data_IF_140203944984
#
_entry.id   IF_140203944984
#
_cell.length_a   1.000
_cell.length_b   1.000
_cell.length_c   1.000
_cell.angle_alpha   90.00
_cell.angle_beta   90.00
_cell.angle_gamma   90.00
#
_symmetry.space_group_name_H-M   'P 1'
#
loop_
_entity.id
_entity.type
_entity.pdbx_description
1 polymer ?
#
# COMPACT_ATOMS: atom_id res chain seq x y z
N UNK A 1 7.20 -6.20 -10.68
CA UNK A 1 6.27 -6.93 -9.59
C UNK A 1 7.25 -7.64 -9.24
N UNK A 2 7.02 -7.36 -7.01
CA UNK A 2 7.58 -8.11 -6.21
C UNK A 2 7.76 -9.53 -6.55
N UNK A 3 8.73 -10.26 -5.80
CA UNK A 3 8.89 -11.45 -5.73
C UNK A 3 7.34 -12.27 -5.18
N UNK A 4 6.56 -11.57 -4.58
CA UNK A 4 5.05 -12.62 -4.43
C UNK A 4 4.11 -12.25 -5.51
N UNK A 5 4.82 -12.27 -6.91
CA UNK A 5 3.81 -11.86 -8.03
C UNK A 5 2.92 -10.87 -7.78
N UNK A 6 2.88 -9.96 -7.44
CA UNK A 6 1.47 -9.51 -6.66
C UNK A 6 1.63 -7.58 -7.58
N UNK A 7 0.44 -7.10 -7.44
CA UNK A 7 -0.06 -5.48 -7.75
C UNK A 7 -0.80 -5.36 -6.80
N UNK A 8 -0.47 -4.10 -6.37
CA UNK A 8 -1.57 -3.33 -5.44
C UNK A 8 -2.68 -2.36 -6.64
N UNK A 9 -3.75 -2.73 -6.43
CA UNK A 9 -4.68 -1.65 -7.03
C UNK A 9 -5.95 -0.94 -5.88
N UNK A 10 -5.05 0.62 -5.93
CA UNK A 10 -5.80 1.29 -4.92
C UNK A 10 -7.51 1.84 -5.75
N UNK A 11 -8.25 2.70 -5.39
CA UNK A 11 -9.62 2.89 -5.74
C UNK A 11 -10.65 1.97 -6.02
N UNK A 12 -10.21 0.84 -6.05
CA UNK A 12 -11.37 -0.45 -5.83
C UNK A 12 -12.39 -0.16 -5.77
N UNK A 13 -12.77 0.25 -4.44
CA UNK A 13 -14.28 1.00 -3.76
C UNK A 13 -14.62 2.01 -4.10
N UNK A 14 -14.29 2.63 -5.15
CA UNK A 14 -15.02 4.20 -5.83
C UNK A 14 -15.86 3.69 -6.76
N UNK A 15 -15.95 2.64 -7.15
CA UNK A 15 -17.07 1.79 -7.61
C UNK A 15 -18.25 0.64 -7.49
N UNK A 16 -19.34 0.96 -7.77
CA UNK A 16 -19.50 -0.54 -7.20
C UNK A 16 -19.51 -1.60 -8.26
N UNK A 17 -18.68 -1.85 -9.11
CA UNK A 17 -18.48 -2.25 -10.64
C UNK A 17 -17.29 -3.19 -10.17
N UNK A 18 -16.22 -2.10 -9.97
CA UNK A 18 -14.73 -2.27 -9.46
C UNK A 18 -14.40 -3.88 -9.34
N UNK A 19 -14.58 -4.31 -8.31
CA UNK A 19 -14.39 -5.56 -8.07
C UNK A 19 -14.31 -6.85 -8.70
N UNK A 20 -15.31 -6.74 -9.28
CA UNK A 20 -16.45 -7.74 -10.43
C UNK A 20 -15.33 -7.68 -11.32
N UNK A 21 -15.43 -6.22 -12.02
CA UNK A 21 -14.55 -6.22 -13.63
C UNK A 21 -13.21 -6.11 -13.22
N UNK A 22 -11.96 -6.10 -12.33
CA UNK A 22 -10.88 -6.25 -11.99
C UNK A 22 -10.54 -7.66 -11.48
N UNK A 23 -11.23 -8.48 -11.07
CA UNK A 23 -11.49 -10.03 -10.82
C UNK A 23 -11.84 -11.05 -12.37
N UNK A 24 -12.94 -10.47 -12.81
CA UNK A 24 -13.24 -10.64 -14.27
C UNK A 24 -11.83 -10.84 -15.49
N UNK A 25 -11.41 -9.57 -15.18
CA UNK A 25 -9.73 -9.36 -16.79
C UNK A 25 -8.60 -9.63 -15.95
N UNK A 26 -8.71 -10.34 -14.47
CA UNK A 26 -7.37 -10.75 -13.57
C UNK A 26 -7.91 -12.58 -13.96
N UNK A 27 -8.45 -13.39 -14.32
CA UNK A 27 -8.47 -14.82 -14.23
C UNK A 27 -7.45 -15.75 -14.79
N UNK A 28 -7.02 -14.93 -16.06
CA UNK A 28 -6.31 -15.58 -16.65
C UNK A 28 -4.70 -15.22 -16.09
N UNK A 29 -4.87 -14.05 -15.47
CA UNK A 29 -3.36 -13.72 -15.04
C UNK A 29 -2.66 -14.32 -14.11
N UNK A 30 -1.13 -14.29 -14.46
CA UNK A 30 -0.22 -14.69 -13.87
C UNK A 30 0.09 -14.16 -12.38
N UNK A 31 -0.19 -12.99 -12.19
CA UNK A 31 -0.06 -12.40 -11.06
C UNK A 31 -1.52 -12.33 -10.10
N UNK A 32 -1.18 -11.88 -9.12
CA UNK A 32 -2.35 -11.70 -7.92
C UNK A 32 -2.77 -10.24 -7.83
N UNK A 33 -3.86 -9.81 -7.52
CA UNK A 33 -4.29 -8.77 -7.42
C UNK A 33 -4.69 -7.86 -6.21
N UNK A 34 -4.22 -7.26 -5.07
CA UNK A 34 -4.42 -6.59 -4.14
C UNK A 34 -5.43 -5.48 -4.36
N UNK A 35 -6.25 -5.42 -3.87
CA UNK A 35 -7.46 -4.90 -3.82
C UNK A 35 -7.26 -3.99 -2.50
N UNK A 36 -7.24 -2.30 -3.02
CA UNK A 36 -7.61 -1.54 -1.93
C UNK A 36 -8.85 -0.38 -2.15
N UNK A 37 -10.15 -0.41 -1.05
CA UNK A 37 -11.26 0.04 -1.79
C UNK A 37 -10.99 1.68 -1.48
N UNK A 38 -9.89 2.76 -1.28
CA UNK A 38 -9.84 3.56 -0.41
C UNK A 38 -9.21 4.98 -1.57
N UNK A 39 -10.37 5.17 -2.46
CA UNK A 39 -9.66 6.57 -3.82
C UNK A 39 -9.10 7.54 -3.32
N UNK A 40 -8.31 7.51 -2.34
CA UNK A 40 -7.63 8.93 -1.87
C UNK A 40 -6.36 8.00 -1.37
N UNK A 41 -5.39 8.98 -2.27
CA UNK A 41 -3.83 8.58 -1.38
C UNK A 41 -2.32 9.45 -2.36
N UNK A 42 -1.57 8.92 -1.99
CA UNK A 42 -0.37 10.18 -2.55
C UNK A 42 0.02 10.21 -3.76
N UNK A 43 -0.53 9.84 -4.41
CA UNK A 43 -0.62 10.33 -6.30
C UNK A 43 -1.68 11.09 -6.99
N UNK A 44 -2.04 11.00 -8.38
CA UNK A 44 -2.33 11.88 -8.70
C UNK A 44 -3.87 12.27 -8.84
N UNK A 45 -4.01 10.43 -8.72
CA UNK A 45 -5.39 9.72 -8.62
C UNK A 45 -6.24 10.01 -7.56
N UNK A 46 -6.20 11.25 -6.39
CA UNK A 46 -6.73 11.44 -5.83
C UNK A 46 -7.31 12.73 -6.15
N UNK A 47 -6.85 13.52 -6.85
CA UNK A 47 -7.23 14.79 -7.56
C UNK A 47 -8.99 14.23 -8.09
N UNK A 48 -8.60 13.41 -8.81
CA UNK A 48 -9.72 13.03 -9.41
C UNK A 48 -11.09 12.12 -8.86
N UNK A 49 -10.59 11.44 -7.60
CA UNK A 49 -11.42 11.15 -6.40
C UNK A 49 -12.31 11.91 -5.68
N UNK A 50 -11.35 13.15 -5.34
CA UNK A 50 -11.98 14.33 -4.97
C UNK A 50 -12.84 15.24 -5.76
N UNK A 51 -12.92 14.47 -7.41
CA UNK A 51 -14.91 15.25 -7.88
C UNK A 51 -15.39 14.43 -8.77
N UNK A 52 -15.27 12.87 -7.94
CA UNK A 52 -16.34 12.18 -7.54
C UNK A 52 -16.23 11.00 -8.95
N UNK A 53 -14.99 10.87 -9.30
CA UNK A 53 -14.40 10.19 -10.42
C UNK A 53 -14.09 8.96 -10.00
N UNK A 54 -14.78 7.46 -10.22
CA UNK A 54 -13.80 6.26 -10.21
C UNK A 54 -12.67 6.30 -10.63
N UNK A 55 -11.66 5.82 -9.70
CA UNK A 55 -10.29 5.87 -10.19
C UNK A 55 -9.43 4.16 -9.78
N UNK A 56 -8.57 4.09 -10.81
CA UNK A 56 -7.78 2.92 -10.16
C UNK A 56 -6.40 3.34 -10.14
N UNK A 57 -5.14 3.24 -9.45
CA UNK A 57 -4.19 3.19 -9.14
C UNK A 57 -3.52 2.44 -8.95
N UNK A 58 -2.64 1.61 -9.91
CA UNK A 58 -2.11 0.11 -10.37
C UNK A 58 -0.35 0.28 -9.95
N UNK A 59 0.24 -0.59 -8.75
CA UNK A 59 1.61 -0.25 -8.54
C UNK A 59 1.81 -1.08 -8.10
N UNK A 60 2.87 -2.05 -8.51
CA UNK A 60 4.12 -2.98 -7.77
C UNK A 60 4.40 -2.40 -6.64
N UNK A 61 4.23 -1.46 -5.81
CA UNK A 61 4.30 -0.69 -4.40
C UNK A 61 6.41 -0.46 -4.69
N UNK A 62 6.42 0.14 -3.55
CA UNK A 62 7.90 0.90 -3.35
C UNK A 62 8.63 -0.39 -3.54
N UNK A 63 9.94 0.22 -3.82
CA UNK A 63 11.33 -0.47 -4.05
C UNK A 63 12.40 -0.17 -2.79
N UNK A 64 13.58 -0.54 -2.31
CA UNK A 64 14.43 -0.40 -1.21
C UNK A 64 15.15 0.79 -2.00
N UNK A 65 15.10 1.42 -3.18
CA UNK A 65 15.98 2.34 -4.15
C UNK A 65 14.96 3.59 -4.24
N UNK A 66 13.71 3.55 -3.78
CA UNK A 66 12.70 3.84 -4.09
C UNK A 66 13.02 5.95 -3.63
N UNK A 67 12.72 6.59 -4.35
CA UNK A 67 12.91 8.45 -4.05
C UNK A 67 14.94 8.80 -3.28
N UNK A 68 15.37 7.65 -3.93
CA UNK A 68 16.88 7.82 -3.61
C UNK A 68 17.42 7.97 -5.12
N UNK A 69 19.06 8.43 -5.37
CA UNK A 69 19.77 8.82 -6.47
C UNK A 69 19.90 7.58 -6.96
N UNK A 70 19.75 6.03 -6.42
CA UNK A 70 20.21 4.46 -6.92
C UNK A 70 19.08 4.40 -7.48
N UNK A 71 17.87 4.98 -7.32
CA UNK A 71 16.71 4.37 -8.33
C UNK A 71 16.91 4.38 -10.03
N UNK A 72 17.56 3.67 -10.75
CA UNK A 72 17.61 2.99 -11.44
C UNK A 72 16.70 1.96 -12.14
N UNK A 73 17.26 2.89 -13.83
CA UNK A 73 16.73 1.65 -14.90
C UNK A 73 16.77 0.20 -14.82
N UNK A 74 18.26 -0.04 -14.14
CA UNK A 74 18.47 -1.62 -14.11
C UNK A 74 17.54 -2.20 -13.04
N UNK A 75 16.88 -1.67 -12.04
CA UNK A 75 15.79 -2.62 -11.04
C UNK A 75 14.76 -2.65 -11.67
N UNK A 76 14.33 -2.35 -12.67
CA UNK A 76 13.37 -2.45 -13.39
C UNK A 76 13.13 -4.07 -13.79
N UNK A 77 11.94 -4.76 -13.35
CA UNK A 77 11.81 -6.28 -13.08
C UNK A 77 10.67 -5.30 -14.75
N UNK A 78 11.51 -5.73 -15.86
CA UNK A 78 10.53 -5.67 -17.12
C UNK A 78 9.72 -6.69 -17.69
N UNK A 79 9.74 -7.94 -17.05
CA UNK A 79 8.45 -8.93 -17.45
C UNK A 79 7.23 -8.29 -17.19
N UNK A 80 7.22 -8.23 -15.29
CA UNK A 80 6.23 -7.28 -14.05
C UNK A 80 5.99 -5.94 -15.04
N UNK A 81 6.61 -5.76 -15.28
CA UNK A 81 6.11 -3.85 -15.98
C UNK A 81 5.25 -4.10 -17.25
N UNK A 82 5.66 -5.45 -18.12
CA UNK A 82 4.71 -5.65 -19.43
C UNK A 82 3.54 -5.88 -18.82
N UNK A 83 3.94 -7.05 -18.03
CA UNK A 83 2.05 -7.72 -17.52
C UNK A 83 1.47 -6.82 -16.82
N UNK A 84 2.12 -5.62 -16.10
CA UNK A 84 1.40 -4.50 -15.36
C UNK A 84 0.10 -3.71 -16.79
N UNK A 85 1.34 -3.08 -17.87
CA UNK A 85 0.76 -2.50 -18.84
C UNK A 85 -0.25 -3.06 -19.97
N UNK A 86 -0.28 -4.78 -20.15
CA UNK A 86 -1.22 -5.56 -20.70
C UNK A 86 -2.53 -5.41 -20.07
N UNK A 87 -2.30 -5.56 -18.59
CA UNK A 87 -3.67 -5.44 -17.65
C UNK A 87 -4.33 -4.41 -17.80
N UNK A 88 -3.18 -3.20 -17.64
CA UNK A 88 -3.97 -1.77 -17.63
C UNK A 88 -4.52 -1.31 -19.01
N UNK A 89 -3.99 -2.01 -20.56
CA UNK A 89 -4.62 -1.85 -22.01
C UNK A 89 -6.31 -2.73 -21.81
N UNK A 90 -5.77 -4.17 -21.34
CA UNK A 90 -7.16 -4.50 -21.05
C UNK A 90 -8.32 -3.78 -20.50
N UNK A 91 -8.06 -3.31 -19.39
CA UNK A 91 -9.08 -2.67 -17.92
C UNK A 91 -9.15 -1.04 -19.05
N UNK A 92 -8.32 -0.85 -19.62
CA UNK A 92 -9.08 0.65 -20.61
C UNK A 92 -9.67 0.18 -21.77
N UNK A 93 -9.60 -1.23 -22.70
CA UNK A 93 -10.07 -1.24 -23.44
C UNK A 93 -11.71 -2.26 -23.08
N UNK A 94 -11.74 -2.84 -22.19
CA UNK A 94 -12.84 -3.10 -21.59
C UNK A 94 -14.12 -1.41 -20.81
N UNK A 95 -13.13 -0.58 -20.02
CA UNK A 95 -13.82 0.42 -20.02
C UNK A 95 -14.37 1.23 -21.05
N UNK A 96 -13.52 1.61 -21.91
CA UNK A 96 -14.46 1.92 -23.22
C UNK A 96 -15.41 1.50 -24.36
N UNK A 97 -15.40 0.51 -23.98
CA UNK A 97 -16.57 0.02 -24.79
C UNK A 97 -17.81 -0.78 -24.04
N UNK A 98 -17.58 -0.42 -22.51
CA UNK A 98 -18.97 -0.91 -21.99
C UNK A 98 -20.00 0.21 -22.32
N UNK A 99 -21.15 -0.29 -21.98
CA UNK A 99 -22.63 0.28 -22.60
C UNK A 99 -22.77 1.45 -21.72
N UNK A 100 -22.63 1.09 -20.05
CA UNK A 100 -22.82 2.22 -19.52
C UNK A 100 -21.04 2.34 -18.56
N UNK A 101 -21.20 3.71 -17.83
CA UNK A 101 -20.34 4.11 -17.11
C UNK A 101 -19.79 3.26 -16.11
N UNK A 102 -19.10 3.11 -14.90
CA UNK A 102 -18.58 2.95 -13.74
C UNK A 102 -19.80 3.87 -12.40
N UNK A 103 -20.14 3.33 -11.99
CA UNK A 103 -20.89 3.80 -10.82
C UNK A 103 -20.07 4.53 -9.73
N UNK A 104 -19.60 5.64 -9.23
CA UNK A 104 -19.00 6.15 -8.29
C UNK A 104 -19.93 5.80 -6.87
N UNK A 105 -18.96 5.71 -6.29
CA UNK A 105 -19.10 5.67 -4.74
C UNK A 105 -18.19 6.45 -3.95
N UNK A 106 -17.60 6.64 -2.30
CA UNK A 106 -17.50 6.97 -1.76
C UNK A 106 -16.83 5.92 -0.78
N UNK A 107 -15.78 5.80 -1.22
CA UNK A 107 -14.43 4.89 -0.67
C UNK A 107 -13.53 5.83 0.09
N UNK A 108 -13.61 6.07 1.71
CA UNK A 108 -12.80 6.62 2.60
C UNK A 108 -12.85 8.05 2.15
N UNK A 109 -11.62 8.84 2.99
CA UNK A 109 -11.34 10.34 2.45
C UNK A 109 -11.11 11.08 1.61
N UNK A 110 -12.01 11.61 1.17
CA UNK A 110 -11.28 12.56 0.14
C UNK A 110 -10.41 13.52 -0.34
N UNK A 111 -10.00 13.96 1.10
CA UNK A 111 -9.28 14.93 1.10
C UNK A 111 -8.00 14.54 2.45
N UNK A 112 -6.65 15.38 2.46
CA UNK A 112 -5.73 15.07 3.02
C UNK A 112 -6.18 15.69 4.66
N UNK A 113 -6.37 14.55 5.85
CA UNK A 113 -6.44 15.70 7.26
C UNK A 113 -5.53 16.83 7.11
N UNK A 114 -6.32 17.63 7.82
CA UNK A 114 -5.85 19.23 7.78
C UNK A 114 -4.41 19.15 8.80
N UNK A 115 -3.07 19.37 8.14
CA UNK A 115 -1.59 19.01 9.16
C UNK A 115 -1.02 18.65 8.43
N UNK A 116 0.19 19.05 8.19
CA UNK A 116 0.81 18.65 6.86
C UNK A 116 1.86 17.86 7.88
N UNK A 117 1.95 16.14 7.74
CA UNK A 117 2.83 15.13 7.95
C UNK A 117 3.99 15.43 8.36
N UNK A 118 4.75 16.35 8.85
CA UNK A 118 6.04 16.30 9.17
C UNK A 118 6.20 15.46 10.15
N UNK A 119 6.39 13.54 10.09
CA UNK A 119 6.70 13.23 11.22
C UNK A 119 7.63 13.09 12.27
N UNK A 120 7.63 13.12 13.71
CA UNK A 120 8.64 13.51 14.28
C UNK A 120 9.68 12.00 14.43
N UNK A 121 9.24 11.24 14.27
CA UNK A 121 9.52 10.08 14.42
C UNK A 121 9.69 8.97 12.95
N UNK A 122 10.90 8.18 12.94
CA UNK A 122 10.35 6.89 11.79
C UNK A 122 10.49 5.57 12.29
N UNK A 123 9.73 4.82 12.43
CA UNK A 123 10.21 3.26 12.56
C UNK A 123 11.67 3.01 11.87
N UNK A 124 11.90 3.52 10.82
CA UNK A 124 12.33 2.84 9.71
C UNK A 124 12.44 1.36 8.95
N UNK A 125 10.81 1.55 8.92
CA UNK A 125 10.49 0.33 8.17
C UNK A 125 10.18 0.85 6.27
N UNK A 126 10.09 0.29 5.92
CA UNK A 126 9.75 0.18 4.04
C UNK A 126 8.43 -0.33 4.35
N UNK A 127 7.43 -0.14 4.42
CA UNK A 127 6.03 -0.34 3.91
C UNK A 127 5.64 -1.47 2.93
N UNK A 128 5.26 -2.82 2.71
CA UNK A 128 4.60 -3.36 2.11
C UNK A 128 3.34 -2.76 1.47
N UNK A 129 3.33 -2.46 0.64
CA UNK A 129 2.25 -1.86 -0.46
C UNK A 129 1.28 -2.65 -1.00
N UNK A 130 2.10 -3.60 -1.63
CA UNK A 130 1.06 -4.84 -2.14
C UNK A 130 0.40 -6.00 -1.33
N UNK A 131 0.78 -5.85 0.16
CA UNK A 131 0.23 -7.26 0.69
C UNK A 131 -1.90 -7.23 0.95
N UNK A 132 -1.73 -7.86 0.50
CA UNK A 132 -3.53 -8.40 0.13
C UNK A 132 -4.31 -8.59 1.61
N UNK A 133 -3.76 -8.34 2.53
CA UNK A 133 -4.18 -8.45 3.47
C UNK A 133 -4.67 -7.24 4.58
N UNK A 134 -6.40 -6.63 5.01
CA UNK A 134 -6.64 -5.93 5.66
C UNK A 134 -6.61 -5.73 7.04
N UNK A 135 -5.93 -6.87 7.33
CA UNK A 135 -5.00 -7.18 8.82
C UNK A 135 -3.60 -6.77 9.15
N UNK A 136 -2.83 -5.76 8.84
CA UNK A 136 -1.93 -4.99 8.94
C UNK A 136 -1.46 -4.06 8.02
N UNK A 137 0.21 -4.09 8.43
CA UNK A 137 1.45 -3.35 7.30
C UNK A 137 2.26 -4.16 7.38
N UNK A 138 2.10 -4.91 6.07
CA UNK A 138 3.57 -5.42 5.57
C UNK A 138 4.82 -5.02 6.00
N UNK A 139 5.79 -5.57 6.02
CA UNK A 139 7.08 -4.71 5.78
C UNK A 139 8.24 -5.16 5.06
N UNK A 140 8.15 -4.63 4.19
CA UNK A 140 9.03 -5.27 2.91
C UNK A 140 10.95 -5.01 2.69
N UNK A 141 11.16 -3.55 4.32
CA UNK A 141 12.53 -3.51 4.04
C UNK A 141 12.37 -3.11 5.43
N UNK A 142 13.77 -2.87 6.18
CA UNK A 142 14.27 -2.29 7.41
C UNK A 142 15.49 -1.39 6.65
N UNK A 143 15.42 -0.28 7.21
CA UNK A 143 16.30 0.61 7.15
C UNK A 143 17.57 -0.08 7.90
N UNK A 144 18.90 -0.01 7.28
CA UNK A 144 19.95 -0.37 8.39
C UNK A 144 20.43 0.73 9.21
N UNK A 145 20.98 0.25 10.27
CA UNK A 145 21.15 1.31 11.49
C UNK A 145 19.67 2.43 11.90
N UNK A 146 18.39 2.01 11.89
CA UNK A 146 16.74 2.27 12.38
C UNK A 146 16.23 1.29 13.38
N UNK A 147 15.62 2.22 13.78
CA UNK A 147 15.07 2.11 14.97
C UNK A 147 14.64 0.73 15.01
N UNK A 148 13.63 0.10 13.80
CA UNK A 148 13.36 -1.14 13.52
C UNK A 148 14.28 -2.21 13.08
N UNK A 149 15.07 -2.48 12.89
CA UNK A 149 16.79 -3.34 13.10
C UNK A 149 16.78 -3.15 14.15
N UNK A 150 17.32 -1.91 14.83
CA UNK A 150 18.05 -2.37 16.15
C UNK A 150 17.05 -3.04 17.23
N UNK A 151 15.51 -3.15 16.86
CA UNK A 151 14.44 -3.60 17.11
C UNK A 151 14.23 -5.00 17.01
N UNK A 152 14.83 -5.31 16.01
CA UNK A 152 14.83 -6.68 15.48
C UNK A 152 13.17 -7.10 15.14
N UNK A 153 12.94 -5.51 14.04
CA UNK A 153 12.35 -6.06 12.94
C UNK A 153 12.62 -6.39 11.65
N UNK A 154 12.08 -7.31 11.05
CA UNK A 154 12.23 -7.72 9.80
C UNK A 154 11.80 -7.56 8.66
N UNK A 155 12.09 -7.68 7.22
CA UNK A 155 11.52 -8.06 6.12
C UNK A 155 10.51 -9.05 6.29
N UNK A 156 9.43 -9.15 5.91
CA UNK A 156 8.46 -10.39 6.04
C UNK A 156 7.47 -9.97 7.06
N UNK A 157 7.57 -9.45 8.26
CA UNK A 157 6.67 -9.39 9.77
C UNK A 157 5.94 -8.18 9.04
N UNK A 158 4.90 -8.29 9.90
CA UNK A 158 3.35 -7.42 9.63
C UNK A 158 3.04 -6.89 10.97
N UNK A 159 2.92 -5.48 10.91
CA UNK A 159 2.58 -4.78 12.03
C UNK A 159 0.98 -4.80 12.05
N UNK A 160 0.76 -5.27 13.09
CA UNK A 160 -0.94 -5.19 13.66
C UNK A 160 -1.40 -4.36 14.67
N UNK A 161 -0.41 -3.87 15.33
CA UNK A 161 -0.82 -2.90 16.73
C UNK A 161 0.17 -2.28 16.68
N UNK A 162 0.11 -0.65 16.96
CA UNK A 162 0.97 -0.14 17.58
C UNK A 162 0.94 0.89 18.96
N UNK A 163 1.17 0.30 20.26
CA UNK A 163 0.74 0.56 21.61
C UNK A 163 -0.59 0.07 21.93
N UNK A 164 -0.93 -0.98 21.36
CA UNK A 164 -2.14 -1.79 21.06
C UNK A 164 -3.20 -1.43 20.86
N UNK A 165 -2.94 -0.13 19.64
CA UNK A 165 -3.95 0.86 18.67
C UNK A 165 -4.22 -0.36 17.42
N UNK A 166 -4.72 -0.45 16.91
CA UNK A 166 -4.70 -1.80 16.09
C UNK A 166 -4.49 -0.83 14.45
N UNK A 167 -3.52 -1.73 13.85
CA UNK A 167 -2.99 -1.09 12.17
C UNK A 167 -3.65 -2.35 11.12
N UNK A 168 -4.39 -1.18 10.54
CA UNK A 168 -5.12 -2.42 9.62
C UNK A 168 -4.41 -2.40 8.01
N UNK A 169 -4.05 -1.16 7.89
CA UNK A 169 -3.14 -0.79 6.57
C UNK A 169 -2.51 0.74 6.45
N UNK A 170 -1.48 0.97 5.48
CA UNK A 170 -0.75 1.95 5.75
C UNK A 170 -1.36 3.60 6.54
N UNK A 171 -2.96 3.83 6.18
CA UNK A 171 -3.45 5.13 6.58
C UNK A 171 -3.20 4.81 8.11
N UNK A 172 -3.76 3.82 9.08
CA UNK A 172 -3.84 3.53 10.09
C UNK A 172 -2.64 3.60 10.73
N UNK A 173 -1.24 3.04 10.22
CA UNK A 173 -0.15 2.65 10.75
C UNK A 173 0.41 4.39 10.82
N UNK A 174 0.58 5.40 9.49
CA UNK A 174 0.64 6.82 9.61
C UNK A 174 0.04 7.70 11.08
N UNK A 175 -1.18 7.10 11.11
CA UNK A 175 -2.21 7.76 11.95
C UNK A 175 -1.35 7.21 13.73
N UNK A 176 -0.77 6.13 13.54
CA UNK A 176 -0.53 5.61 14.76
C UNK A 176 0.65 6.48 14.74
N UNK A 177 2.01 6.62 13.80
CA UNK A 177 3.10 7.17 13.70
C UNK A 177 3.13 9.12 14.53
N UNK A 178 2.48 9.37 13.62
CA UNK A 178 1.60 10.57 13.57
C UNK A 178 1.86 10.95 15.51
N UNK A 179 1.37 9.99 15.93
CA UNK A 179 1.09 10.75 17.69
C UNK A 179 2.31 10.14 19.00
N UNK A 180 3.64 9.60 17.96
CA UNK A 180 4.88 9.45 18.62
C UNK A 180 5.73 9.96 19.05
N UNK A 181 6.28 10.12 19.85
CA UNK A 181 7.53 11.37 19.99
C UNK A 181 8.95 10.19 20.36
N UNK A 182 10.40 11.35 19.85
CA UNK A 182 11.14 11.01 19.98
C UNK A 182 11.60 10.83 21.20
N UNK A 183 12.78 9.88 21.60
CA UNK A 183 12.93 8.99 22.80
C UNK A 183 12.02 8.38 23.71
N UNK A 184 10.94 8.05 22.89
CA UNK A 184 9.44 7.01 23.97
C UNK A 184 10.39 5.78 23.19
N UNK A 185 9.75 5.03 24.05
CA UNK A 185 9.88 3.34 23.49
C UNK A 185 8.31 2.75 23.29
N UNK A 186 8.18 2.48 22.37
CA UNK A 186 6.84 1.74 21.84
C UNK A 186 6.74 0.14 21.21
N UNK A 187 5.59 -0.06 21.84
CA UNK A 187 5.10 -1.78 21.66
C UNK A 187 4.68 -1.71 20.01
N UNK A 188 5.48 -2.62 19.32
CA UNK A 188 4.89 -2.94 18.16
C UNK A 188 4.75 -4.26 17.96
N UNK A 189 3.59 -4.86 17.88
CA UNK A 189 2.78 -5.99 17.76
C UNK A 189 2.76 -6.36 16.13
N UNK A 190 3.66 -7.42 16.01
CA UNK A 190 4.05 -7.84 14.53
C UNK A 190 3.94 -9.67 14.72
N UNK A 191 3.16 -9.60 13.44
CA UNK A 191 2.80 -11.53 12.76
C UNK A 191 3.99 -11.71 12.09
N UNK A 192 4.89 -12.50 12.46
CA UNK A 192 5.98 -13.39 11.90
C UNK A 192 5.87 -14.73 11.79
N UNK A 193 5.44 -15.34 10.81
CA UNK A 193 4.94 -16.45 9.92
C UNK A 193 3.60 -16.95 10.50
N UNK A 194 3.23 -17.62 11.28
CA UNK A 194 2.35 -17.90 12.32
C UNK A 194 2.59 -17.31 14.19
N UNK A 195 3.35 -16.82 14.34
CA UNK A 195 3.61 -15.93 15.25
C UNK A 195 3.38 -14.73 15.76
N UNK A 196 2.66 -14.90 16.61
CA UNK A 196 2.41 -12.93 17.23
C UNK A 196 3.30 -12.69 18.32
N UNK A 197 4.61 -11.88 17.50
CA UNK A 197 5.61 -11.03 18.43
C UNK A 197 5.01 -9.48 19.31
N UNK A 198 5.71 -9.06 20.20
CA UNK A 198 5.48 -7.97 20.60
C UNK A 198 6.88 -7.32 20.60
N UNK A 199 7.38 -6.29 20.18
CA UNK A 199 8.61 -5.95 20.11
C UNK A 199 8.61 -4.21 20.52
N UNK A 200 9.58 -4.16 21.48
CA UNK A 200 9.38 -2.83 22.07
C UNK A 200 10.99 -2.01 20.68
N UNK A 201 10.41 -0.67 20.35
CA UNK A 201 11.26 0.07 19.40
C UNK A 201 11.36 1.25 20.15
N UNK A 202 12.90 1.97 20.10
CA UNK A 202 13.10 2.79 20.74
C UNK A 202 13.30 3.81 19.62
N UNK A 203 12.40 4.91 19.73
CA UNK A 203 12.33 6.58 18.78
C UNK A 203 13.07 7.25 18.04
#
# INVERSE_FOLDING_TARGET
MKDDNSIMISGTGTSSESESLLKSLNSDSTFSINMQPEGFGASDHASFYAKDIPVFFLSSGAHQDYHTPFDKADSINLIGAKAIADYTFDLMLNLINRDENLHFQVAGPKQRAAGGRRFKVTLGIMPNFTSTESNGLGVDGVRAGGPAESAGIKKGDRIVAINGFPVTNIYEYMSRLNKLEAGSTVNVDVIRGDERLVILVNL
#
